data_IF_935149751803
#
_entry.id   IF_935149751803
#
_cell.length_a   1.000
_cell.length_b   1.000
_cell.length_c   1.000
_cell.angle_alpha   90.00
_cell.angle_beta   90.00
_cell.angle_gamma   90.00
#
_symmetry.space_group_name_H-M   'P 1'
#
loop_
_entity.id
_entity.type
_entity.pdbx_description
1 polymer ?
#
# COMPACT_ATOMS: atom_id res chain seq x y z
N UNK A 1 5.01 -19.68 -0.49
CA UNK A 1 4.95 -18.67 -1.43
C UNK A 1 4.04 -19.09 -2.05
N UNK A 2 2.68 -17.61 -1.27
CA UNK A 2 1.32 -17.20 -1.93
C UNK A 2 1.13 -15.98 -2.29
N UNK A 3 -0.24 -15.78 -2.89
CA UNK A 3 -0.61 -14.58 -3.35
C UNK A 3 -1.55 -13.77 -2.67
N UNK A 4 -1.85 -12.56 -2.49
CA UNK A 4 -2.83 -12.39 -1.75
C UNK A 4 -2.87 -11.22 -2.00
N UNK A 5 -4.20 -10.51 -2.47
CA UNK A 5 -4.86 -9.28 -3.11
C UNK A 5 -5.58 -8.01 -2.26
N UNK A 6 -6.07 -6.88 -2.11
CA UNK A 6 -6.55 -6.19 -0.99
C UNK A 6 -6.63 -5.02 -1.67
N UNK A 7 -7.92 -4.08 -1.83
CA UNK A 7 -8.11 -2.97 -2.20
C UNK A 7 -8.73 -2.34 -1.24
N UNK A 8 -8.78 -0.93 -1.07
CA UNK A 8 -9.48 0.45 -0.55
C UNK A 8 -9.00 0.31 0.67
N UNK A 9 -7.99 0.59 0.84
CA UNK A 9 -7.02 0.51 2.33
C UNK A 9 -7.74 2.03 3.07
N UNK A 10 -7.05 3.31 1.87
CA UNK A 10 -7.97 3.71 2.45
C UNK A 10 -7.34 4.66 3.90
N UNK A 11 -5.96 4.71 3.89
CA UNK A 11 -4.99 5.14 4.85
C UNK A 11 -4.59 6.56 5.07
N UNK A 12 -4.47 6.91 6.06
CA UNK A 12 -4.63 8.42 6.50
C UNK A 12 -3.92 8.56 7.68
N UNK A 13 -2.71 7.70 7.88
CA UNK A 13 -1.77 7.83 9.04
C UNK A 13 -1.00 9.40 8.95
N UNK A 14 -0.59 9.95 7.83
CA UNK A 14 -0.19 11.70 7.62
C UNK A 14 -0.87 12.39 6.97
N UNK A 15 -2.17 12.16 7.23
CA UNK A 15 -3.34 13.31 6.98
C UNK A 15 -4.90 13.28 7.72
N UNK A 16 -5.41 14.32 8.06
CA UNK A 16 -6.70 14.34 8.78
C UNK A 16 -7.82 13.98 8.34
N UNK A 17 -8.11 12.78 7.65
CA UNK A 17 -9.60 12.08 7.14
C UNK A 17 -9.35 10.82 7.78
N UNK A 18 -9.74 10.53 8.95
CA UNK A 18 -9.41 8.81 9.88
C UNK A 18 -11.24 7.95 8.81
N UNK A 19 -10.98 7.21 8.28
CA UNK A 19 -11.78 6.60 8.27
C UNK A 19 -12.94 5.54 9.31
N UNK A 20 -12.06 5.52 10.72
CA UNK A 20 -12.97 5.08 11.35
C UNK A 20 -14.21 5.87 11.86
N UNK A 21 -14.07 7.44 11.55
CA UNK A 21 -15.18 7.75 11.44
C UNK A 21 -16.83 7.26 11.01
N UNK A 22 -16.32 6.38 10.25
CA UNK A 22 -17.08 5.68 9.82
C UNK A 22 -17.76 4.97 10.33
N UNK A 23 -19.45 4.16 10.48
CA UNK A 23 -19.45 2.62 10.93
C UNK A 23 -19.14 1.74 10.17
N UNK A 24 -18.77 0.33 11.17
CA UNK A 24 -17.57 -0.70 10.43
C UNK A 24 -16.02 -0.49 10.26
N UNK A 25 -15.20 1.18 10.56
CA UNK A 25 -14.34 1.23 10.04
C UNK A 25 -13.03 1.78 11.34
N UNK A 26 -14.24 1.28 12.76
CA UNK A 26 -13.36 1.40 13.82
C UNK A 26 -12.30 0.62 13.98
N UNK A 27 -11.15 0.96 14.24
CA UNK A 27 -9.53 0.56 14.39
C UNK A 27 -9.54 -0.37 13.15
N UNK A 28 -9.67 -0.04 11.80
CA UNK A 28 -9.49 -0.54 10.97
C UNK A 28 -8.27 -1.30 10.73
N UNK A 29 -7.01 0.09 10.86
CA UNK A 29 -6.10 -0.10 10.85
C UNK A 29 -4.98 -1.29 11.40
N UNK A 30 -5.29 -1.25 12.86
CA UNK A 30 -5.18 -2.41 13.75
C UNK A 30 -5.31 -3.82 13.43
N UNK A 31 -6.63 -3.83 12.81
CA UNK A 31 -7.17 -5.22 12.85
C UNK A 31 -6.82 -5.22 11.23
N UNK A 32 -6.25 -4.64 10.55
CA UNK A 32 -5.81 -5.28 8.89
C UNK A 32 -4.46 -5.63 9.54
N UNK A 33 -3.62 -4.61 10.33
CA UNK A 33 -2.09 -4.92 10.82
C UNK A 33 -2.23 -6.51 11.13
N UNK A 34 -3.35 -6.40 12.19
CA UNK A 34 -3.10 -8.10 13.17
C UNK A 34 -3.19 -8.78 12.08
N UNK A 35 -4.39 -9.32 11.38
CA UNK A 35 -4.94 -10.08 10.14
C UNK A 35 -3.42 -10.28 8.99
N UNK A 36 -3.03 -8.85 8.61
CA UNK A 36 -1.79 -9.24 7.53
C UNK A 36 -0.07 -9.98 7.64
N UNK A 37 -0.34 -9.24 9.40
CA UNK A 37 0.85 -10.27 10.15
C UNK A 37 0.61 -11.80 10.39
N UNK A 38 -0.96 -12.18 10.60
CA UNK A 38 -1.03 -13.38 10.61
C UNK A 38 -1.25 -14.15 8.96
N UNK A 39 -1.33 -13.49 8.33
CA UNK A 39 -1.57 -14.47 7.26
C UNK A 39 -0.44 -14.38 5.83
N UNK A 40 0.26 -13.62 6.19
CA UNK A 40 1.15 -12.98 5.32
C UNK A 40 2.51 -13.53 5.87
N UNK A 41 3.38 -14.70 4.47
CA UNK A 41 4.35 -14.23 5.10
C UNK A 41 5.57 -13.62 4.52
N UNK A 42 7.18 -13.48 4.90
CA UNK A 42 8.06 -12.64 4.24
C UNK A 42 8.20 -13.40 2.80
N UNK A 43 7.77 -14.22 2.06
CA UNK A 43 8.19 -15.03 1.16
C UNK A 43 6.97 -14.71 -0.03
N UNK A 44 5.73 -14.05 0.83
CA UNK A 44 4.42 -14.01 0.12
C UNK A 44 4.32 -12.34 -1.04
N UNK A 45 3.63 -12.52 -1.56
CA UNK A 45 3.13 -11.28 -2.25
C UNK A 45 1.94 -10.52 -2.52
N UNK A 46 1.76 -9.83 -1.86
CA UNK A 46 0.25 -8.83 -1.66
C UNK A 46 0.05 -8.03 -3.09
N UNK A 47 -1.24 -7.86 -3.53
CA UNK A 47 -1.11 -6.88 -4.30
C UNK A 47 -2.13 -5.75 -3.64
N UNK A 48 -2.18 -4.40 -4.19
CA UNK A 48 -2.74 -3.64 -3.31
C UNK A 48 -3.45 -2.85 -4.20
N UNK A 49 -4.40 -3.27 -4.71
CA UNK A 49 -5.58 -2.72 -6.18
C UNK A 49 -6.25 -1.33 -5.83
N UNK A 50 -5.42 -0.52 -5.56
CA UNK A 50 -5.75 0.91 -5.47
C UNK A 50 -6.61 1.79 -4.50
N UNK A 51 -6.77 3.19 -4.24
CA UNK A 51 -7.24 3.94 -3.52
C UNK A 51 -6.64 3.49 -1.93
N UNK A 52 -5.28 3.68 -2.11
CA UNK A 52 -4.42 3.40 -1.25
C UNK A 52 -4.66 4.20 -0.06
N UNK A 53 -4.28 5.64 -0.11
CA UNK A 53 -3.57 6.23 0.67
C UNK A 53 -4.67 7.56 0.22
N UNK A 54 -5.23 8.40 1.58
CA UNK A 54 -5.94 10.27 1.44
C UNK A 54 -4.53 10.90 0.92
N UNK A 55 -3.37 10.69 1.20
CA UNK A 55 -2.46 11.63 0.92
C UNK A 55 -2.94 12.42 -0.57
N UNK A 56 -2.60 13.86 -0.61
CA UNK A 56 -3.14 14.64 -1.70
C UNK A 56 -1.40 14.43 -2.96
N UNK A 57 -0.35 14.68 -1.93
CA UNK A 57 1.01 14.30 -3.04
C UNK A 57 1.79 13.39 -2.10
N UNK A 58 2.94 12.93 -2.72
CA UNK A 58 3.63 11.90 -2.18
C UNK A 58 3.92 12.57 -0.58
N UNK A 59 4.29 13.32 -0.18
CA UNK A 59 5.28 14.07 1.24
C UNK A 59 3.96 13.73 2.33
N UNK A 60 2.40 13.47 1.69
CA UNK A 60 1.41 13.45 2.51
C UNK A 60 1.47 11.84 3.00
N UNK A 61 1.98 10.88 1.90
CA UNK A 61 1.65 9.83 1.81
C UNK A 61 3.11 8.72 2.72
N UNK A 62 3.98 9.22 3.17
CA UNK A 62 5.39 8.64 3.83
C UNK A 62 4.69 7.51 4.86
N UNK A 63 4.01 8.39 5.97
CA UNK A 63 3.48 7.27 6.90
C UNK A 63 3.08 6.14 6.90
N UNK A 64 1.87 6.33 5.79
CA UNK A 64 1.28 4.93 4.96
C UNK A 64 2.15 4.11 4.25
N UNK A 65 2.81 4.40 3.40
CA UNK A 65 3.89 3.83 2.55
C UNK A 65 4.80 3.10 3.54
N UNK A 66 5.28 3.68 4.61
CA UNK A 66 5.67 2.98 5.62
C UNK A 66 5.58 2.25 6.43
N UNK A 67 4.18 2.07 6.27
CA UNK A 67 3.31 1.56 7.62
C UNK A 67 3.48 -0.35 6.90
N UNK A 68 2.96 -0.03 4.83
CA UNK A 68 2.90 -0.84 4.01
C UNK A 68 4.20 -1.27 4.14
N UNK A 69 5.04 -0.84 3.92
CA UNK A 69 6.46 -1.72 3.80
C UNK A 69 7.01 -2.62 4.64
N UNK A 70 6.68 -2.17 5.94
CA UNK A 70 7.10 -2.75 7.03
C UNK A 70 6.32 -4.74 7.37
N UNK A 71 4.75 -3.79 6.63
CA UNK A 71 3.69 -5.07 6.71
C UNK A 71 4.36 -6.29 6.15
N UNK A 72 4.52 -7.66 6.60
CA UNK A 72 5.14 -9.11 5.32
C UNK A 72 5.06 -9.06 4.43
N UNK A 73 5.59 -9.66 3.61
CA UNK A 73 5.89 -9.79 2.15
C UNK A 73 6.28 -8.83 1.27
N UNK A 74 6.64 -9.11 -0.06
CA UNK A 74 6.38 -8.26 -1.07
C UNK A 74 5.07 -7.54 -1.71
N UNK A 75 4.56 -6.17 -1.94
CA UNK A 75 3.76 -5.22 -2.84
C UNK A 75 3.67 -5.08 -3.64
N UNK A 76 3.24 -5.08 -4.35
CA UNK A 76 2.66 -4.81 -5.61
C UNK A 76 1.70 -3.60 -5.78
N UNK A 77 1.82 -2.50 -5.89
CA UNK A 77 0.93 -1.22 -5.67
C UNK A 77 0.43 -0.97 -7.16
N UNK A 78 -1.49 -0.74 -7.53
CA UNK A 78 -1.93 -0.38 -8.34
C UNK A 78 -2.76 1.20 -7.80
N UNK A 79 -2.15 2.02 -8.56
CA UNK A 79 -3.51 3.30 -8.50
C UNK A 79 -4.71 3.03 -8.68
N UNK A 80 -5.33 3.99 -8.06
CA UNK A 80 -6.77 3.68 -7.76
C UNK A 80 -7.21 4.94 -8.46
N UNK A 81 -8.90 5.53 -7.97
CA UNK A 81 -9.42 7.00 -8.25
C UNK A 81 -8.96 7.74 -7.02
N UNK A 82 -8.91 7.33 -6.37
CA UNK A 82 -8.62 8.49 -5.23
C UNK A 82 -7.36 8.33 -4.46
N UNK A 83 -6.13 8.13 -5.80
CA UNK A 83 -4.94 7.90 -5.06
C UNK A 83 -4.42 9.60 -5.59
N UNK A 84 -4.63 10.42 -5.28
CA UNK A 84 -4.35 11.93 -6.04
C UNK A 84 -2.79 12.20 -5.70
N UNK A 85 -1.83 11.28 -4.87
CA UNK A 85 -0.70 11.30 -4.39
C UNK A 85 0.06 10.86 -5.88
N UNK A 86 -0.82 9.63 -6.47
CA UNK A 86 0.23 9.82 -7.56
C UNK A 86 0.29 10.87 -8.85
N UNK A 87 1.67 11.07 -9.09
CA UNK A 87 1.74 11.66 -10.39
C UNK A 87 2.34 10.66 -11.58
N UNK A 88 3.92 10.81 -11.68
CA UNK A 88 4.40 9.94 -12.24
C UNK A 88 5.01 8.26 -11.68
N UNK A 89 5.28 7.34 -12.50
CA UNK A 89 6.00 6.18 -12.55
C UNK A 89 7.30 6.03 -11.81
N UNK A 90 7.96 7.22 -12.43
CA UNK A 90 9.46 7.37 -12.14
C UNK A 90 9.47 8.12 -10.95
N UNK A 91 8.12 9.08 -10.44
CA UNK A 91 8.41 9.95 -9.01
C UNK A 91 8.17 9.05 -8.23
N UNK A 92 6.89 7.99 -8.24
CA UNK A 92 6.89 7.26 -7.29
C UNK A 92 8.04 6.56 -7.03
N UNK A 93 8.19 5.52 -7.64
CA UNK A 93 9.40 5.00 -7.96
C UNK A 93 10.68 5.11 -6.95
N UNK A 94 11.28 6.75 -7.80
CA UNK A 94 12.34 7.88 -6.69
C UNK A 94 12.16 7.41 -4.99
N UNK A 95 10.31 7.62 -4.87
CA UNK A 95 10.36 7.88 -3.15
C UNK A 95 10.20 7.18 -2.36
N UNK A 96 9.60 6.36 -3.09
CA UNK A 96 9.93 4.64 -2.78
C UNK A 96 11.71 4.08 -1.94
N UNK A 97 11.80 4.21 -3.25
CA UNK A 97 14.12 4.54 -3.11
C UNK A 97 14.28 5.78 -1.61
N UNK A 98 14.44 6.79 -2.07
CA UNK A 98 14.56 7.78 -1.69
C UNK A 98 14.07 7.72 0.05
N UNK A 99 12.95 6.72 0.82
CA UNK A 99 12.51 6.43 2.07
C UNK A 99 12.97 4.74 1.92
N UNK A 100 13.84 4.17 1.58
CA UNK A 100 14.07 3.23 1.67
C UNK A 100 13.15 1.60 1.58
N UNK A 101 11.65 1.93 1.39
CA UNK A 101 10.79 1.49 1.01
C UNK A 101 11.05 0.23 0.28
N UNK A 102 11.89 -0.96 0.75
CA UNK A 102 12.23 -1.81 -0.68
C UNK A 102 10.95 -2.63 -0.77
N UNK A 103 10.06 -3.09 -0.31
CA UNK A 103 9.56 -4.07 -0.64
C UNK A 103 8.16 -3.45 -1.42
N UNK A 104 8.38 -2.12 -1.52
CA UNK A 104 7.26 -1.53 -2.34
C UNK A 104 7.50 -1.62 -3.98
N UNK A 105 6.41 -2.17 -4.93
CA UNK A 105 6.46 -1.77 -6.46
C UNK A 105 5.39 -1.38 -6.63
N UNK A 106 5.41 -0.69 -7.67
CA UNK A 106 4.22 0.10 -8.59
C UNK A 106 4.27 -0.74 -9.86
N UNK A 107 2.47 -0.74 -10.40
CA UNK A 107 2.45 -1.75 -11.60
C UNK A 107 1.43 -0.86 -12.33
N UNK A 108 2.46 -0.37 -13.24
CA UNK A 108 1.15 0.96 -13.82
C UNK A 108 2.35 1.38 -15.37
N UNK A 109 1.16 0.52 -16.51
CA UNK A 109 1.92 0.34 -17.70
C UNK A 109 3.25 -0.61 -17.68
N UNK A 110 3.49 -1.44 -17.08
CA UNK A 110 4.25 -2.86 -16.85
C UNK A 110 3.71 -4.15 -16.47
N UNK A 111 4.52 -4.83 -16.03
CA UNK A 111 3.91 -6.41 -15.64
C UNK A 111 5.16 -6.73 -14.45
N UNK A 112 4.59 -7.85 -13.67
CA UNK A 112 6.01 -8.59 -12.94
C UNK A 112 5.19 -9.63 -12.71
N UNK A 113 6.89 -10.68 -12.84
CA UNK A 113 6.85 -12.23 -13.13
C UNK A 113 6.17 -12.89 -11.24
N UNK A 114 5.28 -13.27 -11.35
CA UNK A 114 4.92 -14.07 -9.93
C UNK A 114 5.16 -15.77 -9.95
N UNK A 115 6.18 -16.12 -9.44
CA UNK A 115 6.35 -17.47 -10.07
C UNK A 115 6.74 -17.80 -11.25
N UNK A 116 6.04 -18.90 -12.15
CA UNK A 116 6.01 -18.95 -13.44
C UNK A 116 5.25 -17.83 -14.58
N UNK A 117 4.53 -16.96 -13.40
CA UNK A 117 3.36 -16.14 -14.32
C UNK A 117 4.10 -14.90 -14.97
#
# INVERSE_FOLDING_TARGET
MSLFAISDLHLSLGVDKPMDVFRGWENYVARLEENWARLVKPEDTVVIAGDISWGLDLSETVEDFRWIDRMPGQKILLKGNHDLWFSTKSKVERFFTENGFSTLRILFNNAYRYGDY
#
